data_IF_139763613514
#
_entry.id   IF_139763613514
#
_cell.length_a   1.000
_cell.length_b   1.000
_cell.length_c   1.000
_cell.angle_alpha   90.00
_cell.angle_beta   90.00
_cell.angle_gamma   90.00
#
_symmetry.space_group_name_H-M   'P 1'
#
loop_
_entity.id
_entity.type
_entity.pdbx_description
1 polymer ?
#
# COMPACT_ATOMS: atom_id res chain seq x y z
N UNK A 1 -0.84 19.23 38.34
CA UNK A 1 0.51 18.52 37.93
C UNK A 1 0.23 17.86 36.51
N UNK A 2 1.20 18.88 35.82
CA UNK A 2 1.04 19.12 34.63
C UNK A 2 1.57 17.80 33.86
N UNK A 3 0.97 17.58 33.28
CA UNK A 3 1.28 16.24 31.79
C UNK A 3 2.38 16.53 31.23
N UNK A 4 3.51 15.39 31.64
CA UNK A 4 4.63 15.67 31.12
C UNK A 4 4.78 14.87 29.99
N UNK A 5 4.36 16.22 28.83
CA UNK A 5 4.92 15.81 27.39
C UNK A 5 6.16 14.79 27.19
N UNK A 6 5.07 14.08 25.86
CA UNK A 6 5.82 13.08 25.20
C UNK A 6 6.69 13.83 24.50
N UNK A 7 7.85 14.25 24.35
CA UNK A 7 8.24 15.07 23.76
C UNK A 7 9.50 14.40 23.77
N UNK A 8 10.19 13.49 23.24
CA UNK A 8 11.39 12.58 22.39
C UNK A 8 11.21 11.68 22.22
N UNK A 9 10.11 10.95 22.27
CA UNK A 9 10.83 8.89 21.89
C UNK A 9 10.23 8.85 20.92
N UNK A 10 11.47 8.32 20.21
CA UNK A 10 11.54 7.57 18.66
C UNK A 10 9.80 6.77 18.61
N UNK A 11 9.02 7.03 17.46
CA UNK A 11 8.00 6.09 17.29
C UNK A 11 7.88 5.69 16.11
N UNK A 12 7.48 3.98 15.45
CA UNK A 12 7.10 3.47 14.48
C UNK A 12 6.61 3.42 13.79
N UNK A 13 7.21 4.34 12.81
CA UNK A 13 6.24 4.76 11.93
C UNK A 13 6.01 3.81 10.69
N UNK A 14 4.19 3.49 9.93
CA UNK A 14 4.23 1.91 9.29
C UNK A 14 3.32 2.94 8.04
N UNK A 15 4.06 3.60 6.71
CA UNK A 15 3.09 3.18 5.53
C UNK A 15 2.45 2.39 4.80
N UNK A 16 1.74 2.53 4.16
CA UNK A 16 1.20 2.05 2.76
C UNK A 16 1.73 2.77 1.57
N UNK A 17 1.89 1.85 0.69
CA UNK A 17 2.71 2.32 -0.82
C UNK A 17 1.58 2.74 -1.70
N UNK A 18 1.19 1.80 -1.73
CA UNK A 18 0.01 2.42 -3.19
C UNK A 18 -0.72 3.55 -2.87
N UNK A 19 -1.24 4.52 -3.61
CA UNK A 19 -2.09 5.76 -2.85
C UNK A 19 -1.62 5.95 -2.15
N UNK A 20 -0.28 6.33 -1.53
CA UNK A 20 -0.28 6.77 -0.13
C UNK A 20 1.50 7.32 -0.54
N UNK A 21 2.48 6.75 -0.78
CA UNK A 21 3.52 6.96 -1.63
C UNK A 21 3.67 6.69 -3.26
N UNK A 22 3.06 5.83 -3.86
CA UNK A 22 3.08 5.55 -5.25
C UNK A 22 1.53 5.58 -5.40
N UNK A 23 1.37 6.40 -6.50
CA UNK A 23 0.16 6.69 -7.23
C UNK A 23 -0.04 5.62 -8.37
N UNK A 24 -1.20 4.33 -8.00
CA UNK A 24 -1.46 3.56 -8.33
C UNK A 24 -2.52 3.42 -9.43
N UNK A 25 -2.29 4.24 -10.96
CA UNK A 25 -3.15 4.78 -11.94
C UNK A 25 -3.12 3.67 -12.98
N UNK A 26 -4.72 2.86 -12.66
CA UNK A 26 -4.46 1.86 -13.57
C UNK A 26 -4.95 2.06 -15.03
N UNK A 27 -5.42 3.21 -15.32
CA UNK A 27 -5.47 4.02 -16.64
C UNK A 27 -4.45 3.75 -17.62
N UNK A 28 -3.06 4.31 -16.92
CA UNK A 28 -1.96 4.21 -17.16
C UNK A 28 -1.40 2.89 -17.90
N UNK A 29 -1.53 2.13 -17.56
CA UNK A 29 -1.46 0.81 -17.67
C UNK A 29 -2.74 0.08 -18.99
N UNK A 30 -3.76 0.52 -18.57
CA UNK A 30 -4.64 0.43 -20.10
C UNK A 30 -4.86 1.00 -20.64
N UNK A 31 -4.51 2.01 -20.84
CA UNK A 31 -4.52 3.56 -22.23
C UNK A 31 -4.68 3.30 -23.67
N UNK A 32 -3.81 1.91 -24.06
CA UNK A 32 -4.12 1.35 -25.47
C UNK A 32 -5.31 0.89 -26.06
N UNK A 33 -6.20 0.45 -24.62
CA UNK A 33 -7.37 -0.24 -25.11
C UNK A 33 -8.57 0.43 -24.67
N UNK A 34 -8.51 1.58 -23.75
CA UNK A 34 -9.82 2.29 -23.26
C UNK A 34 -9.25 3.83 -23.66
N UNK A 35 -10.20 4.41 -24.01
CA UNK A 35 -10.11 5.85 -24.68
C UNK A 35 -10.20 6.50 -23.38
N UNK A 36 -11.16 6.71 -21.92
CA UNK A 36 -11.67 7.06 -20.90
C UNK A 36 -11.40 6.49 -19.74
N UNK A 37 -11.67 7.06 -18.63
CA UNK A 37 -11.77 6.33 -17.20
C UNK A 37 -13.05 5.77 -17.69
N UNK A 38 -14.31 6.23 -18.26
CA UNK A 38 -15.74 5.70 -17.76
C UNK A 38 -15.71 3.98 -18.00
N UNK A 39 -14.79 4.00 -19.21
CA UNK A 39 -14.79 2.81 -20.21
C UNK A 39 -14.16 1.67 -19.34
N UNK A 40 -12.90 2.44 -18.77
CA UNK A 40 -11.86 1.17 -18.47
C UNK A 40 -12.64 0.97 -16.52
N UNK A 41 -13.49 1.57 -15.98
CA UNK A 41 -13.72 1.32 -15.00
C UNK A 41 -15.13 0.59 -15.44
N UNK A 42 -16.05 0.36 -16.42
CA UNK A 42 -16.99 -0.02 -16.50
C UNK A 42 -16.62 -1.85 -16.98
N UNK A 43 -15.04 -1.85 -17.57
CA UNK A 43 -14.58 -3.06 -18.21
C UNK A 43 -14.11 -3.96 -16.62
N UNK A 44 -13.75 -2.80 -16.24
CA UNK A 44 -13.00 -3.34 -15.04
C UNK A 44 -13.95 -4.55 -13.74
N UNK A 45 -14.93 -3.38 -13.58
CA UNK A 45 -16.24 -3.90 -12.64
C UNK A 45 -16.73 -5.23 -13.61
N UNK A 46 -17.25 -5.05 -14.85
CA UNK A 46 -17.70 -6.24 -15.61
C UNK A 46 -16.59 -7.38 -15.29
N UNK A 47 -15.09 -7.60 -15.54
CA UNK A 47 -14.41 -8.59 -14.67
C UNK A 47 -14.15 -8.52 -13.92
N UNK A 48 -14.51 -8.09 -13.04
CA UNK A 48 -14.04 -8.43 -11.46
C UNK A 48 -12.82 -8.15 -11.18
N UNK A 49 -12.17 -6.55 -11.80
CA UNK A 49 -10.93 -6.83 -11.49
C UNK A 49 -9.88 -6.53 -10.02
N UNK A 50 -10.87 -5.84 -9.38
CA UNK A 50 -10.57 -5.24 -7.93
C UNK A 50 -10.58 -7.09 -6.89
N UNK A 51 -11.37 -8.11 -7.26
CA UNK A 51 -11.41 -8.92 -6.61
C UNK A 51 -10.21 -10.22 -7.04
N UNK A 52 -10.24 -10.03 -8.94
CA UNK A 52 -8.95 -10.95 -9.19
C UNK A 52 -7.52 -10.18 -8.79
N UNK A 53 -7.34 -9.13 -8.29
CA UNK A 53 -5.78 -8.43 -7.95
C UNK A 53 -6.36 -8.68 -6.69
N UNK A 54 -7.07 -8.24 -6.05
CA UNK A 54 -6.60 -8.49 -4.72
C UNK A 54 -6.20 -10.32 -4.43
N UNK A 55 -6.55 -11.16 -5.07
CA UNK A 55 -5.61 -12.42 -5.05
C UNK A 55 -4.57 -13.00 -5.08
N UNK A 56 -3.71 -11.69 -6.11
CA UNK A 56 -2.54 -11.67 -6.42
C UNK A 56 -2.13 -10.86 -5.12
N UNK A 57 -2.49 -10.23 -4.58
CA UNK A 57 -1.84 -9.00 -3.86
C UNK A 57 -2.02 -10.45 -2.42
N UNK A 58 -2.77 -11.24 -2.13
CA UNK A 58 -2.74 -12.30 -1.27
C UNK A 58 -1.71 -13.54 -1.74
N UNK A 59 -1.11 -13.34 -2.72
CA UNK A 59 -0.24 -13.95 -2.92
C UNK A 59 -0.25 -15.12 -3.79
N UNK A 60 -2.03 -15.35 -4.51
CA UNK A 60 -2.21 -16.46 -5.55
C UNK A 60 -1.07 -15.77 -7.20
N UNK A 61 -0.68 -17.16 -7.66
CA UNK A 61 0.00 -16.75 -8.70
C UNK A 61 -0.89 -16.52 -9.74
N UNK A 62 -0.07 -15.47 -10.21
CA UNK A 62 -0.34 -14.44 -12.08
C UNK A 62 -1.11 -15.75 -12.61
N UNK A 63 0.03 -16.56 -12.58
CA UNK A 63 -0.82 -17.78 -14.24
C UNK A 63 -1.54 -18.75 -13.46
N UNK A 64 -2.30 -18.74 -12.64
CA UNK A 64 -3.29 -19.45 -12.33
C UNK A 64 -4.50 -18.40 -12.26
N UNK A 65 -4.48 -16.62 -11.81
CA UNK A 65 -5.39 -16.20 -11.73
C UNK A 65 -5.61 -15.34 -13.75
N UNK A 66 -4.78 -15.68 -14.24
CA UNK A 66 -5.01 -15.43 -15.99
C UNK A 66 -5.92 -16.48 -16.29
N UNK A 67 -5.43 -18.11 -16.05
CA UNK A 67 -6.15 -19.12 -16.66
C UNK A 67 -7.58 -19.32 -16.29
N UNK A 68 -7.72 -18.63 -14.46
CA UNK A 68 -9.56 -18.62 -14.23
C UNK A 68 -9.82 -17.33 -14.76
N UNK A 69 -9.62 -16.29 -15.07
CA UNK A 69 -10.22 -15.07 -15.69
C UNK A 69 -10.69 -15.46 -16.87
N UNK A 70 -9.76 -16.43 -17.41
CA UNK A 70 -9.67 -16.43 -19.25
C UNK A 70 -10.69 -17.26 -19.24
N UNK A 71 -10.89 -18.56 -18.58
CA UNK A 71 -12.12 -19.43 -18.65
C UNK A 71 -13.47 -19.13 -18.92
N UNK A 72 -13.44 -18.12 -17.48
CA UNK A 72 -14.91 -17.17 -17.06
C UNK A 72 -14.90 -16.46 -17.86
N UNK A 73 -14.19 -15.18 -18.65
CA UNK A 73 -15.30 -14.27 -19.52
C UNK A 73 -14.03 -14.45 -21.02
N UNK A 74 -13.30 -15.62 -21.34
CA UNK A 74 -13.26 -15.47 -22.61
C UNK A 74 -12.47 -14.40 -23.32
N UNK A 75 -12.92 -14.19 -24.10
CA UNK A 75 -12.22 -13.00 -25.08
C UNK A 75 -12.52 -11.63 -24.28
N UNK A 76 -13.31 -11.72 -23.51
CA UNK A 76 -12.94 -10.21 -22.43
C UNK A 76 -12.20 -9.98 -21.66
N UNK A 77 -11.58 -11.14 -21.13
CA UNK A 77 -10.64 -11.63 -20.45
C UNK A 77 -8.85 -10.65 -20.76
N UNK A 78 -9.33 -11.03 -22.35
CA UNK A 78 -7.78 -10.05 -23.09
C UNK A 78 -7.36 -8.77 -22.40
N UNK A 79 -8.04 -7.66 -22.13
CA UNK A 79 -7.24 -6.73 -21.41
C UNK A 79 -6.42 -6.71 -19.85
N UNK A 80 -7.38 -7.51 -19.21
CA UNK A 80 -6.89 -8.01 -18.06
C UNK A 80 -5.64 -8.62 -17.82
N UNK A 81 -5.51 -9.76 -18.56
CA UNK A 81 -4.69 -10.74 -18.35
C UNK A 81 -3.18 -10.30 -18.94
N UNK A 82 -3.30 -9.02 -19.62
CA UNK A 82 -1.91 -8.72 -19.73
C UNK A 82 -1.40 -7.37 -18.98
N UNK A 83 -2.63 -7.13 -17.82
CA UNK A 83 -2.02 -6.59 -16.71
C UNK A 83 -0.81 -6.41 -15.97
N UNK A 84 -0.48 -7.85 -15.21
CA UNK A 84 0.66 -8.01 -14.79
C UNK A 84 2.14 -7.71 -15.60
N UNK A 85 2.10 -7.67 -16.97
CA UNK A 85 3.14 -7.24 -17.70
C UNK A 85 3.26 -5.97 -17.79
N UNK A 86 2.27 -5.17 -17.32
CA UNK A 86 2.05 -3.33 -17.34
C UNK A 86 2.13 -2.96 -16.92
N UNK A 87 2.05 -4.25 -15.24
CA UNK A 87 2.02 -3.33 -14.14
C UNK A 87 3.29 -2.10 -13.59
N UNK A 88 3.88 -1.93 -14.06
CA UNK A 88 5.10 -0.83 -13.96
C UNK A 88 4.42 0.25 -14.20
N UNK A 89 3.52 0.16 -15.58
CA UNK A 89 3.42 1.33 -16.41
C UNK A 89 1.81 1.88 -15.02
N UNK A 90 1.61 1.10 -14.28
CA UNK A 90 0.63 1.87 -13.36
C UNK A 90 0.97 2.51 -12.09
N UNK A 91 2.38 2.33 -11.64
CA UNK A 91 3.14 2.70 -10.40
C UNK A 91 4.29 3.69 -10.97
N UNK A 92 4.06 4.21 -11.69
CA UNK A 92 4.90 4.96 -12.30
C UNK A 92 5.67 5.94 -11.67
N UNK A 93 4.57 7.20 -10.94
CA UNK A 93 4.71 8.31 -10.61
C UNK A 93 4.51 8.09 -8.77
N UNK A 94 5.53 8.71 -8.29
CA UNK A 94 5.57 8.61 -6.79
C UNK A 94 4.32 10.06 -6.06
N UNK A 95 4.37 9.87 -5.17
CA UNK A 95 3.39 11.02 -4.76
C UNK A 95 4.45 11.96 -3.62
N UNK A 96 4.95 13.17 -4.67
CA UNK A 96 6.22 13.89 -3.72
C UNK A 96 6.02 14.53 -2.79
N UNK A 97 4.72 14.76 -2.57
CA UNK A 97 4.37 15.54 -0.84
C UNK A 97 4.64 14.63 0.19
N UNK A 98 4.02 13.62 0.20
CA UNK A 98 4.12 12.57 1.03
C UNK A 98 5.48 11.82 1.33
N UNK A 99 6.37 11.68 0.28
CA UNK A 99 7.54 11.27 0.17
C UNK A 99 8.16 12.53 1.24
N UNK A 100 8.43 14.34 1.32
CA UNK A 100 8.40 14.90 1.72
C UNK A 100 8.04 14.87 3.12
N UNK A 101 7.01 14.40 3.57
CA UNK A 101 7.24 13.81 4.97
C UNK A 101 7.70 12.81 6.12
N UNK A 102 8.40 11.88 4.77
CA UNK A 102 8.82 10.25 5.10
C UNK A 102 10.23 10.75 5.73
N UNK A 103 10.93 11.67 4.63
CA UNK A 103 11.95 12.71 5.00
C UNK A 103 11.69 13.33 6.14
N UNK A 104 11.09 13.87 6.46
CA UNK A 104 10.72 14.96 7.58
C UNK A 104 11.15 13.48 8.75
N UNK A 105 10.47 12.80 9.05
CA UNK A 105 10.09 11.77 10.20
C UNK A 105 11.05 11.35 10.34
N UNK A 106 11.88 10.87 9.11
CA UNK A 106 13.49 10.09 9.16
C UNK A 106 14.46 10.67 9.99
N UNK A 107 14.45 12.17 9.62
CA UNK A 107 15.48 13.22 10.29
C UNK A 107 15.11 13.49 11.58
N UNK A 108 14.18 13.13 12.11
CA UNK A 108 13.58 13.39 13.02
C UNK A 108 13.83 11.93 14.11
N UNK A 109 14.71 10.80 13.33
CA UNK A 109 14.66 10.04 13.87
C UNK A 109 13.71 8.80 14.60
N UNK A 110 12.61 8.87 13.96
CA UNK A 110 11.42 7.41 13.58
C UNK A 110 11.82 6.86 12.99
N UNK A 111 11.73 5.46 12.99
CA UNK A 111 12.03 4.20 12.20
C UNK A 111 11.10 4.20 11.26
N UNK A 112 11.37 3.68 10.06
CA UNK A 112 10.04 4.14 8.94
C UNK A 112 9.68 2.11 8.56
N UNK A 113 8.80 1.86 8.34
CA UNK A 113 8.58 0.62 7.87
C UNK A 113 7.41 1.07 6.73
N UNK A 114 7.68 -0.34 6.12
CA UNK A 114 6.15 -0.13 5.17
C UNK A 114 5.11 -1.40 4.88
N UNK A 115 4.21 -1.38 4.75
CA UNK A 115 2.87 -2.79 5.00
C UNK A 115 2.35 -2.51 3.90
N UNK A 116 2.29 -3.55 2.62
CA UNK A 116 1.73 -2.77 1.32
C UNK A 116 0.96 -4.64 0.90
N UNK A 117 -0.28 -4.65 0.62
CA UNK A 117 -0.79 -4.70 -0.52
C UNK A 117 -0.36 -5.19 -1.67
N UNK A 118 0.64 -5.97 -2.21
CA UNK A 118 0.82 -6.41 -3.22
C UNK A 118 1.29 -7.58 -3.86
N UNK A 119 1.39 -7.69 -5.08
CA UNK A 119 1.93 -9.12 -5.27
C UNK A 119 2.87 -9.19 -4.99
N UNK A 120 3.66 -10.46 -4.88
CA UNK A 120 5.16 -10.72 -5.03
C UNK A 120 6.11 -10.89 -6.00
N UNK A 121 4.91 -11.34 -7.52
CA UNK A 121 5.40 -11.39 -8.77
C UNK A 121 5.83 -9.78 -9.25
N UNK A 122 5.04 -8.87 -9.05
CA UNK A 122 5.29 -7.31 -9.29
C UNK A 122 5.96 -6.83 -8.58
N UNK A 123 5.97 -6.94 -7.20
CA UNK A 123 6.69 -5.84 -6.59
C UNK A 123 7.99 -5.89 -6.68
N UNK A 124 8.74 -6.70 -7.43
CA UNK A 124 10.58 -6.32 -8.16
C UNK A 124 10.41 -4.59 -9.10
N UNK A 125 9.30 -4.28 -9.74
CA UNK A 125 8.99 -3.33 -10.44
C UNK A 125 9.00 -2.11 -9.73
N UNK A 126 8.35 -2.32 -8.65
CA UNK A 126 7.92 -1.08 -7.52
C UNK A 126 9.36 -0.86 -6.79
N UNK A 127 10.20 -1.76 -6.69
CA UNK A 127 11.87 -1.55 -6.06
C UNK A 127 12.31 -1.01 -6.99
N UNK A 128 12.70 -1.46 -8.41
CA UNK A 128 13.44 -1.00 -9.55
C UNK A 128 12.79 0.82 -10.07
N UNK A 129 11.50 0.84 -9.77
CA UNK A 129 11.31 2.33 -10.34
C UNK A 129 11.50 3.10 -8.75
N UNK A 130 11.25 2.67 -7.76
CA UNK A 130 11.15 3.86 -6.07
C UNK A 130 12.37 3.22 -5.81
N UNK A 131 13.89 3.22 -6.06
CA UNK A 131 14.97 2.84 -5.34
C UNK A 131 14.46 3.79 -3.83
N UNK A 132 13.86 4.87 -3.73
CA UNK A 132 13.93 5.47 -2.16
C UNK A 132 13.15 4.27 -1.16
N UNK A 133 13.04 3.57 -1.94
CA UNK A 133 11.92 2.44 -0.71
C UNK A 133 13.07 1.61 0.13
N UNK A 134 14.26 1.84 -0.09
CA UNK A 134 15.33 1.47 0.62
C UNK A 134 15.65 2.33 2.22
N UNK A 135 14.64 3.47 2.21
CA UNK A 135 14.82 4.14 3.78
C UNK A 135 13.76 3.19 4.80
N UNK A 136 13.10 2.42 4.12
CA UNK A 136 12.47 1.85 5.01
C UNK A 136 13.26 0.64 5.62
N UNK A 137 13.13 0.21 7.27
CA UNK A 137 13.79 -0.46 7.94
C UNK A 137 13.42 -1.84 7.76
N UNK A 138 12.33 -2.46 7.44
CA UNK A 138 11.53 -2.98 6.62
C UNK A 138 10.14 -3.23 5.80
N UNK A 139 10.14 -3.94 4.44
CA UNK A 139 8.72 -4.06 3.46
C UNK A 139 8.05 -5.20 3.74
N UNK A 140 6.96 -4.85 4.35
CA UNK A 140 6.14 -6.15 4.49
C UNK A 140 5.18 -6.35 3.18
N UNK A 141 5.49 -7.12 2.43
CA UNK A 141 4.64 -7.42 0.94
C UNK A 141 3.00 -8.74 1.33
N UNK A 142 2.51 -8.45 0.96
CA UNK A 142 1.13 -9.69 1.27
C UNK A 142 1.14 -10.44 0.24
N UNK A 143 1.63 -10.42 -0.68
CA UNK A 143 1.67 -11.68 -2.10
C UNK A 143 2.88 -12.25 -1.39
N UNK A 144 4.05 -11.68 -0.79
CA UNK A 144 5.13 -12.60 0.04
C UNK A 144 4.51 -13.61 0.94
N UNK A 145 3.80 -12.50 1.67
CA UNK A 145 3.56 -13.22 3.11
C UNK A 145 2.01 -14.21 3.22
N UNK A 146 1.48 -14.41 1.69
CA UNK A 146 0.22 -14.84 1.77
C UNK A 146 -1.16 -14.69 2.19
N UNK A 147 -0.58 -13.94 3.04
CA UNK A 147 -2.11 -12.66 3.84
C UNK A 147 -1.62 -11.36 3.52
N UNK A 148 -3.06 -10.60 3.23
CA UNK A 148 -3.10 -9.41 2.99
C UNK A 148 -4.06 -8.31 4.08
N UNK A 149 -3.51 -7.36 4.03
CA UNK A 149 -4.71 -5.98 4.76
C UNK A 149 -6.15 -6.05 4.72
N UNK A 150 -7.07 -6.21 5.40
CA UNK A 150 -7.21 -5.86 6.16
C UNK A 150 -7.38 -6.98 7.72
N UNK A 151 -6.68 -8.36 6.90
CA UNK A 151 -6.34 -9.40 7.86
C UNK A 151 -5.19 -8.58 9.19
N UNK A 152 -5.72 -9.46 10.39
CA UNK A 152 -5.09 -8.92 11.46
C UNK A 152 -3.41 -9.43 11.54
N UNK A 153 -3.57 -11.02 10.79
CA UNK A 153 -1.58 -11.14 10.66
C UNK A 153 -0.91 -10.92 10.41
N UNK A 154 -1.06 -10.06 8.94
CA UNK A 154 -0.42 -9.55 8.44
C UNK A 154 0.23 -8.59 9.44
N UNK A 155 -0.19 -7.59 10.13
CA UNK A 155 0.01 -6.58 10.96
C UNK A 155 1.26 -7.01 12.00
N UNK A 156 0.68 -8.82 12.97
CA UNK A 156 1.38 -9.43 13.21
C UNK A 156 2.42 -9.62 12.97
N UNK A 157 2.91 -10.28 11.79
CA UNK A 157 3.46 -10.40 10.97
C UNK A 157 4.79 -9.14 10.76
N UNK A 158 4.29 -8.15 10.40
CA UNK A 158 5.36 -6.52 10.85
C UNK A 158 6.20 -6.56 12.22
N UNK A 159 4.50 -6.64 13.18
CA UNK A 159 5.19 -5.87 14.40
C UNK A 159 6.36 -7.23 14.91
N UNK A 160 5.94 -8.28 14.89
CA UNK A 160 7.03 -9.96 15.43
C UNK A 160 8.08 -9.81 14.97
N UNK A 161 8.50 -9.36 13.47
CA UNK A 161 9.27 -9.78 12.99
C UNK A 161 10.56 -8.35 13.00
N UNK A 162 9.65 -7.03 13.22
CA UNK A 162 10.46 -6.15 14.01
C UNK A 162 10.64 -5.77 15.52
N UNK A 163 9.95 -6.62 15.96
CA UNK A 163 10.07 -6.89 17.56
C UNK A 163 9.22 -5.10 18.13
N UNK A 164 7.87 -4.59 17.59
CA UNK A 164 7.49 -3.19 17.53
C UNK A 164 6.37 -3.56 18.48
N UNK A 165 5.86 -2.82 19.51
CA UNK A 165 4.75 -2.70 20.31
C UNK A 165 3.85 -2.12 19.47
N UNK A 166 2.50 -2.58 18.89
CA UNK A 166 1.15 -1.67 18.54
C UNK A 166 1.39 0.14 19.02
N UNK A 167 1.21 -0.36 20.38
CA UNK A 167 0.74 0.85 20.86
C UNK A 167 2.49 1.92 20.63
N UNK A 168 3.55 1.93 20.56
CA UNK A 168 4.26 2.80 19.92
C UNK A 168 4.10 3.13 18.03
N UNK A 169 3.50 2.31 17.55
CA UNK A 169 3.40 2.57 15.83
C UNK A 169 2.24 3.44 15.88
N UNK A 170 2.83 4.05 14.45
CA UNK A 170 1.69 5.00 13.72
C UNK A 170 1.42 4.14 12.38
N UNK A 171 0.02 3.73 11.70
CA UNK A 171 -0.10 3.13 10.63
C UNK A 171 -0.89 4.13 9.83
N UNK A 172 -0.33 4.56 8.49
CA UNK A 172 -1.02 5.30 7.68
C UNK A 172 -1.48 4.35 6.39
N UNK A 173 -2.70 4.58 5.86
CA UNK A 173 -3.43 4.33 4.66
C UNK A 173 -4.46 4.62 4.33
N UNK A 174 -4.69 4.29 3.15
CA UNK A 174 -5.48 5.32 2.47
C UNK A 174 -7.19 4.57 2.62
N UNK A 175 -7.02 3.13 2.45
CA UNK A 175 -8.28 2.60 2.87
C UNK A 175 -9.10 2.37 4.41
N UNK A 176 -10.00 2.95 4.66
CA UNK A 176 -10.65 2.62 5.84
C UNK A 176 -10.57 1.47 6.72
N UNK A 177 -10.86 0.21 5.94
CA UNK A 177 -10.48 -0.94 6.54
C UNK A 177 -9.28 -1.64 6.95
N UNK A 178 -8.13 -1.71 6.77
CA UNK A 178 -6.89 -1.38 6.95
C UNK A 178 -6.58 -0.44 8.11
N UNK A 179 -7.35 0.83 8.14
CA UNK A 179 -7.25 1.79 9.50
C UNK A 179 -7.73 1.11 10.79
N UNK A 180 -9.12 0.78 10.07
CA UNK A 180 -9.58 0.13 11.76
C UNK A 180 -9.22 -0.98 12.04
N UNK A 181 -8.35 -2.07 11.27
CA UNK A 181 -7.94 -3.43 11.59
C UNK A 181 -6.57 -3.35 12.40
N UNK A 182 -5.58 -2.14 12.05
CA UNK A 182 -4.73 -1.64 12.77
C UNK A 182 -4.83 -1.03 14.24
N UNK A 183 -6.10 -0.45 14.29
CA UNK A 183 -6.87 0.36 15.45
C UNK A 183 -6.93 -0.80 15.92
N UNK A 184 -7.89 -1.75 15.87
CA UNK A 184 -8.24 -2.79 16.46
C UNK A 184 -7.15 -3.93 17.31
N UNK A 185 -5.94 -3.80 17.08
CA UNK A 185 -4.73 -4.39 17.03
C UNK A 185 -3.92 -3.28 18.28
N UNK A 186 -4.12 -2.12 18.71
CA UNK A 186 -3.89 -0.73 19.28
C UNK A 186 -2.81 -0.18 18.95
N UNK A 187 -2.87 -0.34 17.23
CA UNK A 187 -1.62 0.74 16.45
C UNK A 187 -2.57 2.06 16.26
N UNK A 188 -2.35 2.98 16.27
CA UNK A 188 -2.53 4.39 16.02
C UNK A 188 -2.83 4.99 14.91
N UNK A 189 -3.91 4.62 13.64
CA UNK A 189 -4.04 4.61 12.26
C UNK A 189 -4.76 5.56 12.06
N UNK A 190 -3.82 6.09 10.62
CA UNK A 190 -3.75 7.87 10.48
C UNK A 190 -4.96 7.35 9.06
N UNK A 191 -6.36 7.16 8.71
CA UNK A 191 -6.42 7.04 6.96
C UNK A 191 -5.82 8.49 6.13
N UNK A 192 -5.21 8.01 5.19
CA UNK A 192 -4.67 8.76 4.13
C UNK A 192 -5.96 9.44 3.11
N UNK A 193 -5.93 10.89 3.49
CA UNK A 193 -6.68 11.18 1.87
C UNK A 193 -6.16 12.21 1.06
N UNK A 194 -5.03 13.17 2.08
CA UNK A 194 -4.22 13.47 0.84
C UNK A 194 -3.05 14.32 1.86
N UNK A 195 -1.45 14.41 1.06
CA UNK A 195 -0.65 14.23 2.07
C UNK A 195 -0.25 15.83 3.01
N UNK A 196 -1.31 16.73 2.48
CA UNK A 196 -1.40 18.27 3.58
C UNK A 196 -2.60 18.06 4.45
N UNK A 197 -3.17 16.84 4.65
CA UNK A 197 -3.98 16.22 5.79
C UNK A 197 -3.34 15.23 6.80
N UNK A 198 -2.40 14.61 5.84
CA UNK A 198 -1.49 13.64 6.92
C UNK A 198 -0.29 14.18 7.42
N UNK A 199 0.37 15.56 7.15
CA UNK A 199 0.73 16.56 7.61
C UNK A 199 0.18 17.16 9.23
N UNK A 200 -1.03 17.47 8.86
CA UNK A 200 -1.57 17.99 9.86
C UNK A 200 -1.61 17.12 11.30
N UNK A 201 -1.67 15.52 10.47
CA UNK A 201 -2.43 14.60 11.56
C UNK A 201 -0.91 14.04 12.06
N UNK A 202 0.43 14.48 11.73
CA UNK A 202 1.69 14.00 12.12
C UNK A 202 2.08 15.12 13.09
N UNK A 203 1.46 16.29 12.54
CA UNK A 203 2.06 17.34 13.52
C UNK A 203 1.00 17.42 14.87
N UNK A 204 -0.40 17.15 15.04
CA UNK A 204 -1.41 17.47 16.17
C UNK A 204 -0.18 16.02 17.02
N UNK A 205 -0.20 14.65 16.35
CA UNK A 205 0.81 14.27 17.38
C UNK A 205 2.57 14.20 18.05
N UNK A 206 2.63 15.45 17.09
CA UNK A 206 4.41 16.02 17.55
C UNK A 206 5.25 15.21 17.11
N UNK A 207 4.76 14.35 15.94
CA UNK A 207 5.51 13.77 14.84
C UNK A 207 6.58 14.38 13.87
N UNK A 208 6.09 15.88 13.93
CA UNK A 208 6.64 16.70 12.91
C UNK A 208 7.01 17.77 13.21
#
# INVERSE_FOLDING_TARGET
MVDGGRKGRAVDIIFDLGNVLIAWDLHAGFADKFATEAELQAYLDRVGFAAWNHQADAGRPWAELIEDLSRRHGADAAPAIHYPARHRLTIAEPIGDTWALVDRLGARGHRLFALTNWSAETFGDALALHPRLDVFADIVVSGRERVAKPDPAIFRILLDRNRLRAADCVFIDDNAANVAAARDLGIDGIRFTDPAALERDLAMRGLL
#
